data_IF_625170528669
#
_entry.id   IF_625170528669
#
_cell.length_a   1.000
_cell.length_b   1.000
_cell.length_c   1.000
_cell.angle_alpha   90.00
_cell.angle_beta   90.00
_cell.angle_gamma   90.00
#
_symmetry.space_group_name_H-M   'P 1'
#
loop_
_entity.id
_entity.type
_entity.pdbx_description
1 polymer ?
#
# COMPACT_ATOMS: atom_id res chain seq x y z
N UNK A 1 -13.54 -14.35 -1.18
CA UNK A 1 -12.58 -13.05 -1.59
C UNK A 1 -12.23 -12.82 -0.57
N UNK A 2 -11.44 -12.00 -0.34
CA UNK A 2 -10.94 -10.90 0.90
C UNK A 2 -9.74 -11.74 2.03
N UNK A 3 -9.02 -12.63 1.80
CA UNK A 3 -7.80 -12.77 2.56
C UNK A 3 -6.40 -12.30 2.05
N UNK A 4 -5.81 -11.68 0.46
CA UNK A 4 -4.65 -11.05 0.27
C UNK A 4 -4.82 -9.59 0.83
N UNK A 5 -6.27 -8.95 0.61
CA UNK A 5 -6.39 -7.41 0.74
C UNK A 5 -6.16 -7.21 2.22
N UNK A 6 -6.69 -8.23 3.10
CA UNK A 6 -6.84 -7.83 4.55
C UNK A 6 -5.34 -8.02 5.18
N UNK A 7 -4.43 -9.09 4.87
CA UNK A 7 -3.19 -9.44 5.02
C UNK A 7 -2.35 -8.28 4.44
N UNK A 8 -2.40 -7.53 3.04
CA UNK A 8 -1.67 -6.62 2.96
C UNK A 8 -2.12 -5.29 3.43
N UNK A 9 -2.90 -5.15 3.79
CA UNK A 9 -3.20 -3.86 4.58
C UNK A 9 -2.45 -4.16 6.34
N UNK A 10 -2.65 -4.94 6.79
CA UNK A 10 -1.91 -5.62 8.23
C UNK A 10 -0.08 -5.36 7.75
N UNK A 11 0.26 -5.97 6.59
CA UNK A 11 1.36 -5.64 6.85
C UNK A 11 1.99 -4.56 6.08
N UNK A 12 1.16 -3.54 5.67
CA UNK A 12 1.53 -2.42 5.44
C UNK A 12 1.66 -1.34 6.91
N UNK A 13 0.95 -1.56 7.43
CA UNK A 13 0.70 -1.04 9.01
C UNK A 13 1.64 -1.39 9.55
N UNK A 14 2.02 -2.90 10.01
CA UNK A 14 3.18 -3.36 10.69
C UNK A 14 4.40 -3.00 10.35
N UNK A 15 4.97 -2.61 8.41
CA UNK A 15 6.09 -1.91 8.04
C UNK A 15 5.93 -0.48 8.05
N UNK A 16 4.78 0.06 9.07
CA UNK A 16 4.99 1.52 9.31
C UNK A 16 4.12 2.72 8.44
N UNK A 17 3.45 1.63 7.34
CA UNK A 17 2.24 2.55 6.81
C UNK A 17 2.65 3.45 5.73
N UNK A 18 3.75 3.19 5.19
CA UNK A 18 4.63 3.43 3.81
C UNK A 18 5.24 3.15 3.24
N UNK A 19 5.13 2.90 1.85
CA UNK A 19 6.23 2.32 0.95
C UNK A 19 6.56 2.72 -0.15
N UNK A 20 7.58 2.45 -0.85
CA UNK A 20 7.80 3.21 -2.50
C UNK A 20 8.27 1.72 -3.17
N UNK A 21 7.22 1.98 -4.29
CA UNK A 21 7.40 0.59 -5.41
C UNK A 21 8.71 0.73 -6.08
N UNK A 22 9.04 -0.57 -6.14
CA UNK A 22 11.07 -0.49 -6.74
C UNK A 22 11.13 -1.46 -7.69
N UNK A 23 12.29 -2.34 -7.54
CA UNK A 23 12.43 -3.11 -8.79
C UNK A 23 12.41 -2.03 -10.41
N UNK A 24 13.02 -3.19 -11.15
CA UNK A 24 13.18 -2.51 -12.89
C UNK A 24 11.71 -2.22 -13.56
N UNK A 25 10.33 -2.58 -12.43
CA UNK A 25 9.10 -2.58 -13.20
C UNK A 25 7.83 -1.95 -12.23
N UNK A 26 8.56 -1.44 -11.07
CA UNK A 26 7.80 -0.94 -10.28
C UNK A 26 6.64 -1.97 -9.62
N UNK A 27 6.31 -2.77 -9.58
CA UNK A 27 5.27 -3.75 -9.07
C UNK A 27 5.64 -4.64 -7.54
N UNK A 28 6.51 -4.38 -7.01
CA UNK A 28 7.11 -4.70 -5.92
C UNK A 28 7.00 -3.49 -4.96
N UNK A 29 6.17 -3.51 -3.97
CA UNK A 29 6.29 -2.57 -2.70
C UNK A 29 7.50 -2.96 -1.57
N UNK A 30 8.16 -1.65 -1.16
CA UNK A 30 8.87 -1.98 -0.46
C UNK A 30 8.75 -0.96 0.63
N UNK A 31 8.70 -1.37 1.76
CA UNK A 31 8.10 -0.92 3.07
C UNK A 31 9.28 -1.02 4.47
N UNK A 32 9.77 -0.18 4.84
CA UNK A 32 11.18 -0.26 5.96
C UNK A 32 12.12 -1.68 5.84
N UNK A 33 12.48 -1.55 4.25
CA UNK A 33 13.58 -2.17 3.94
C UNK A 33 12.89 -3.13 3.49
N UNK A 34 11.43 -3.83 3.68
CA UNK A 34 11.58 -5.27 2.93
C UNK A 34 10.24 -5.04 1.99
N UNK A 35 10.64 -6.00 1.47
CA UNK A 35 9.69 -6.32 0.09
C UNK A 35 8.24 -7.53 -0.06
N UNK A 36 7.43 -6.44 0.46
CA UNK A 36 5.33 -7.13 0.28
C UNK A 36 5.78 -7.97 -0.61
N UNK A 37 5.12 -8.90 0.34
CA UNK A 37 4.68 -10.34 -0.58
C UNK A 37 3.43 -10.59 -1.16
N UNK A 38 2.94 -9.31 -1.87
CA UNK A 38 1.97 -8.93 -2.58
C UNK A 38 2.00 -8.40 -4.07
N UNK A 39 0.69 -8.74 -4.75
CA UNK A 39 1.07 -8.17 -6.21
C UNK A 39 0.59 -6.81 -6.51
N UNK A 40 0.94 -5.71 -7.74
CA UNK A 40 0.58 -4.86 -7.75
C UNK A 40 -0.81 -4.83 -7.82
N UNK A 41 -1.52 -5.89 -8.36
CA UNK A 41 -2.84 -5.65 -8.62
C UNK A 41 -3.84 -5.35 -7.25
N UNK A 42 -3.22 -6.45 -6.36
CA UNK A 42 -3.34 -5.95 -4.72
C UNK A 42 -3.53 -4.69 -3.93
N UNK A 43 -2.31 -3.94 -4.14
CA UNK A 43 -2.64 -2.57 -3.83
C UNK A 43 -3.25 -1.48 -5.01
N UNK A 44 -3.56 -2.20 -6.03
CA UNK A 44 -4.43 -1.17 -6.70
C UNK A 44 -5.79 -1.18 -6.67
N UNK A 45 -6.60 -2.56 -6.21
CA UNK A 45 -7.75 -3.18 -5.94
C UNK A 45 -8.13 -2.32 -4.54
N UNK A 46 -7.02 -2.18 -3.25
CA UNK A 46 -7.06 -1.68 -2.27
C UNK A 46 -7.16 -0.05 -2.38
N UNK A 47 -6.76 0.51 -3.09
CA UNK A 47 -6.64 2.16 -3.40
C UNK A 47 -7.87 2.26 -4.12
N UNK A 48 -8.40 1.39 -5.16
CA UNK A 48 -9.49 1.39 -5.62
C UNK A 48 -11.07 1.53 -4.68
N UNK A 49 -10.71 0.70 -3.69
CA UNK A 49 -11.50 1.35 -2.27
C UNK A 49 -11.08 2.04 -1.15
N UNK A 50 -10.15 3.04 -1.64
CA UNK A 50 -9.76 3.58 -0.13
C UNK A 50 -9.10 3.54 0.62
N UNK A 51 -8.17 2.38 0.65
CA UNK A 51 -7.69 1.50 1.81
C UNK A 51 -6.43 1.78 1.74
N UNK A 52 -5.37 2.76 1.06
CA UNK A 52 -4.50 2.78 0.59
C UNK A 52 -4.59 3.96 -0.20
N UNK A 53 -3.81 4.75 0.06
CA UNK A 53 -3.40 6.24 -1.12
C UNK A 53 -2.13 5.96 -1.49
N UNK A 54 -2.10 6.38 -2.96
CA UNK A 54 -0.96 6.63 -3.73
C UNK A 54 -0.37 7.85 -4.06
N UNK A 55 0.74 8.24 -3.78
CA UNK A 55 1.38 9.58 -3.91
C UNK A 55 2.51 9.46 -4.40
N UNK A 56 3.49 10.64 -4.91
CA UNK A 56 4.48 10.62 -5.84
C UNK A 56 4.28 10.00 -7.00
N UNK A 57 5.31 9.51 -7.80
CA UNK A 57 4.96 8.57 -8.54
C UNK A 57 5.02 7.32 -8.39
N UNK A 58 5.64 6.79 -6.78
CA UNK A 58 5.70 5.38 -6.70
C UNK A 58 5.69 5.05 -5.44
N UNK A 59 4.75 6.03 -4.80
CA UNK A 59 4.72 5.60 -3.26
C UNK A 59 3.00 5.29 -2.54
N UNK A 60 2.93 4.44 -1.72
CA UNK A 60 1.77 3.95 -1.42
C UNK A 60 1.80 4.26 0.41
N UNK A 61 0.40 4.67 0.81
CA UNK A 61 0.44 4.83 1.70
C UNK A 61 -0.67 4.54 2.75
N UNK A 62 -1.09 3.99 4.00
CA UNK A 62 -2.35 4.22 4.46
C UNK A 62 -3.24 5.15 4.38
N UNK A 63 -4.32 5.46 4.42
CA UNK A 63 -4.90 6.71 4.54
C UNK A 63 -4.40 7.60 5.94
N UNK A 64 -4.16 8.83 6.04
CA UNK A 64 -4.70 9.57 6.84
C UNK A 64 -5.43 9.69 7.56
N UNK A 65 -6.25 8.60 8.74
CA UNK A 65 -7.51 9.64 9.54
C UNK A 65 -8.41 11.09 9.39
N UNK A 66 -7.98 11.81 9.07
CA UNK A 66 -7.65 13.22 9.26
C UNK A 66 -7.68 14.01 8.03
N UNK A 67 -8.48 14.24 6.75
CA UNK A 67 -8.41 15.23 6.50
C UNK A 67 -10.25 15.19 5.87
N UNK A 68 -11.01 15.08 6.93
CA UNK A 68 -12.62 16.04 6.83
C UNK A 68 -12.28 16.54 6.93
N UNK A 69 -12.40 18.20 6.17
CA UNK A 69 -12.90 19.06 6.55
C UNK A 69 -14.29 19.16 6.79
N UNK A 70 -14.74 19.28 8.46
CA UNK A 70 -16.25 19.75 7.89
C UNK A 70 -16.52 21.11 8.07
#
# INVERSE_FOLDING_TARGET
MIHSETEALKWLADHGGDGVFAGRDHQALLARGETAPFMRSTWNALASQGLVEFYGKRRCRLPQPERNPS
#
